data_IF_634027751217
#
_entry.id   IF_634027751217
#
_cell.length_a   1.000
_cell.length_b   1.000
_cell.length_c   1.000
_cell.angle_alpha   90.00
_cell.angle_beta   90.00
_cell.angle_gamma   90.00
#
_symmetry.space_group_name_H-M   'P 1'
#
loop_
_entity.id
_entity.type
_entity.pdbx_description
1 polymer ?
#
# COMPACT_ATOMS: atom_id res chain seq x y z
N UNK A 1 -15.40 -55.47 13.34
CA UNK A 1 -14.46 -54.92 12.53
C UNK A 1 -15.36 -54.97 11.37
N UNK A 2 -15.34 -56.06 10.34
CA UNK A 2 -16.03 -56.55 8.90
C UNK A 2 -17.23 -55.17 8.95
N UNK A 3 -18.51 -54.99 9.99
CA UNK A 3 -19.30 -54.34 10.01
C UNK A 3 -19.45 -52.65 10.10
N UNK A 4 -18.22 -52.51 10.59
CA UNK A 4 -17.51 -51.06 10.74
C UNK A 4 -16.95 -50.47 9.46
N UNK A 5 -16.36 -51.58 8.99
CA UNK A 5 -15.25 -51.36 7.40
C UNK A 5 -16.45 -51.17 6.44
N UNK A 6 -17.48 -52.03 6.33
CA UNK A 6 -18.51 -51.68 5.41
C UNK A 6 -19.52 -51.23 5.62
N UNK A 7 -19.66 -50.26 6.80
CA UNK A 7 -20.40 -48.84 6.85
C UNK A 7 -20.02 -47.98 6.85
N UNK A 8 -18.40 -47.76 6.64
CA UNK A 8 -17.58 -46.62 6.43
C UNK A 8 -16.80 -46.84 4.74
N UNK A 9 -17.39 -47.96 4.08
CA UNK A 9 -16.52 -47.89 3.07
C UNK A 9 -15.27 -47.86 2.66
N UNK A 10 -14.50 -48.82 3.94
CA UNK A 10 -13.09 -48.83 3.56
C UNK A 10 -12.96 -50.08 4.26
N UNK A 11 -11.58 -50.42 3.71
CA UNK A 11 -10.81 -51.89 4.12
C UNK A 11 -10.81 -51.66 5.49
N UNK A 12 -11.22 -53.23 6.12
CA UNK A 12 -11.23 -53.84 7.08
C UNK A 12 -10.05 -53.58 8.48
N UNK A 13 -8.59 -53.34 7.32
CA UNK A 13 -7.51 -52.93 8.01
C UNK A 13 -7.50 -51.11 8.34
N UNK A 14 -7.83 -50.85 7.62
CA UNK A 14 -8.72 -49.36 7.51
C UNK A 14 -9.07 -48.79 9.06
N UNK A 15 -10.29 -49.88 9.13
CA UNK A 15 -11.33 -49.47 10.30
C UNK A 15 -10.59 -50.18 11.59
N UNK A 16 -9.78 -50.92 11.38
CA UNK A 16 -8.62 -51.26 12.50
C UNK A 16 -8.13 -50.20 12.72
N UNK A 17 -7.53 -50.00 11.99
CA UNK A 17 -6.48 -49.05 12.61
C UNK A 17 -6.91 -47.67 12.95
N UNK A 18 -8.21 -46.85 12.79
CA UNK A 18 -8.92 -46.15 13.35
C UNK A 18 -9.57 -46.66 14.55
N UNK A 19 -9.68 -48.03 14.73
CA UNK A 19 -10.79 -48.34 16.30
C UNK A 19 -9.32 -48.22 17.32
N UNK A 20 -8.05 -48.95 16.82
CA UNK A 20 -6.91 -49.08 18.06
C UNK A 20 -6.69 -47.80 18.37
N UNK A 21 -6.45 -46.87 16.95
CA UNK A 21 -6.36 -45.63 17.24
C UNK A 21 -6.89 -44.72 18.55
N UNK A 22 -8.49 -44.80 17.97
CA UNK A 22 -9.36 -43.89 18.67
C UNK A 22 -9.27 -44.60 20.86
N UNK A 23 -8.88 -46.06 20.61
CA UNK A 23 -8.59 -46.43 22.20
C UNK A 23 -7.34 -45.96 23.22
N UNK A 24 -6.26 -45.49 21.94
CA UNK A 24 -4.72 -45.25 22.55
C UNK A 24 -5.03 -43.72 22.95
N UNK A 25 -5.75 -43.16 21.79
CA UNK A 25 -5.98 -41.75 22.29
C UNK A 25 -7.19 -41.12 21.95
N UNK A 26 -8.14 -41.78 22.36
CA UNK A 26 -9.73 -41.23 22.29
C UNK A 26 -10.14 -39.96 21.23
N UNK A 27 -10.68 -39.47 21.29
CA UNK A 27 -11.62 -38.38 20.27
C UNK A 27 -10.20 -37.28 19.65
N UNK A 28 -9.59 -36.90 20.32
CA UNK A 28 -8.37 -36.01 20.02
C UNK A 28 -7.60 -37.14 18.98
N UNK A 29 -7.49 -38.36 18.87
CA UNK A 29 -6.48 -38.88 18.02
C UNK A 29 -7.38 -39.18 16.58
N UNK A 30 -8.63 -38.85 16.66
CA UNK A 30 -9.01 -38.86 15.76
C UNK A 30 -9.39 -37.31 14.54
N UNK A 31 -8.70 -36.49 15.07
CA UNK A 31 -8.77 -35.53 14.19
C UNK A 31 -6.85 -35.25 13.35
N UNK A 32 -7.55 -34.82 11.87
CA UNK A 32 -6.27 -35.52 10.92
C UNK A 32 -4.81 -34.21 11.49
N UNK A 33 -4.38 -34.99 11.32
CA UNK A 33 -2.61 -35.25 11.42
C UNK A 33 -2.27 -34.29 10.47
N UNK A 34 -0.94 -33.51 10.84
CA UNK A 34 -0.67 -32.92 9.48
C UNK A 34 0.12 -33.92 8.74
N UNK A 35 -0.08 -33.90 7.50
CA UNK A 35 0.96 -35.28 6.55
C UNK A 35 2.38 -34.88 6.47
N UNK A 36 2.55 -32.98 6.65
CA UNK A 36 3.85 -32.86 6.43
C UNK A 36 4.75 -33.35 7.25
N UNK A 37 6.15 -33.78 6.32
CA UNK A 37 7.01 -34.65 6.93
C UNK A 37 7.81 -33.72 8.17
N UNK A 38 7.99 -34.71 9.32
CA UNK A 38 8.69 -34.10 10.37
C UNK A 38 10.05 -33.39 10.26
N UNK A 39 10.88 -34.12 8.77
CA UNK A 39 12.27 -33.44 8.57
C UNK A 39 12.37 -33.24 6.54
N UNK A 40 12.47 -31.93 6.97
CA UNK A 40 12.91 -31.55 5.11
C UNK A 40 13.97 -31.85 4.30
N UNK A 41 14.27 -33.10 3.76
CA UNK A 41 15.92 -33.29 3.99
C UNK A 41 16.58 -32.30 2.57
N UNK A 42 15.69 -32.03 1.81
CA UNK A 42 15.82 -31.09 0.45
C UNK A 42 15.49 -29.55 1.00
N UNK A 43 15.42 -29.59 2.12
CA UNK A 43 15.03 -27.66 2.81
C UNK A 43 16.43 -26.99 2.69
N UNK A 44 16.66 -25.74 1.87
CA UNK A 44 17.36 -24.91 1.89
C UNK A 44 18.33 -24.38 2.60
N UNK A 45 19.60 -25.06 2.61
CA UNK A 45 20.17 -24.40 4.10
C UNK A 45 20.51 -23.14 4.53
N UNK A 46 20.03 -23.07 5.94
CA UNK A 46 20.10 -21.79 6.51
C UNK A 46 20.49 -20.73 6.19
N UNK A 47 21.80 -20.86 5.78
CA UNK A 47 22.81 -19.83 5.55
C UNK A 47 22.69 -19.30 3.70
N UNK A 48 21.88 -20.11 3.22
CA UNK A 48 21.50 -19.48 1.94
C UNK A 48 19.90 -18.59 2.17
N UNK A 49 19.07 -19.27 3.34
CA UNK A 49 17.61 -18.45 3.52
C UNK A 49 18.02 -17.31 4.13
N UNK A 50 19.13 -17.10 4.91
CA UNK A 50 20.02 -15.92 5.42
C UNK A 50 20.18 -14.64 4.57
N UNK A 51 21.08 -15.37 3.49
CA UNK A 51 21.58 -14.66 2.18
C UNK A 51 20.48 -14.40 1.23
N UNK A 52 19.30 -14.45 1.18
CA UNK A 52 17.69 -14.63 0.53
C UNK A 52 17.24 -13.44 1.34
N UNK A 53 17.32 -13.17 2.54
CA UNK A 53 16.37 -12.31 3.60
C UNK A 53 17.32 -11.36 3.59
N UNK A 54 18.51 -11.30 3.45
CA UNK A 54 19.23 -10.30 3.50
C UNK A 54 19.14 -9.44 2.51
N UNK A 55 19.56 -10.02 1.29
CA UNK A 55 18.97 -9.46 -0.09
C UNK A 55 17.98 -8.47 -0.27
N UNK A 56 16.84 -9.44 0.24
CA UNK A 56 15.48 -9.05 0.22
C UNK A 56 15.51 -7.37 1.55
N UNK A 57 15.85 -7.42 2.20
CA UNK A 57 15.79 -6.26 3.40
C UNK A 57 16.34 -5.05 2.74
N UNK A 58 17.87 -5.55 2.32
CA UNK A 58 18.60 -4.80 2.14
C UNK A 58 18.08 -3.76 0.63
N UNK A 59 18.31 -4.58 -0.35
CA UNK A 59 17.70 -4.22 -1.77
C UNK A 59 16.25 -3.76 -2.08
N UNK A 60 15.64 -4.71 -0.89
CA UNK A 60 13.62 -4.18 -1.69
C UNK A 60 13.20 -5.01 -2.72
N UNK A 61 14.42 -6.25 -3.14
CA UNK A 61 14.15 -6.81 -4.20
C UNK A 61 13.09 -7.96 -4.37
N UNK A 62 12.92 -8.83 -5.65
CA UNK A 62 12.07 -9.58 -5.78
C UNK A 62 12.24 -11.07 -6.03
N UNK A 63 11.46 -11.88 -6.26
CA UNK A 63 11.79 -13.08 -6.12
C UNK A 63 13.23 -13.47 -7.31
N UNK A 64 12.48 -12.84 -8.55
CA UNK A 64 13.15 -12.50 -9.41
C UNK A 64 14.82 -12.51 -9.57
N UNK A 65 14.83 -11.30 -8.82
CA UNK A 65 16.05 -10.38 -9.55
C UNK A 65 17.18 -11.28 -7.48
N UNK A 66 16.85 -11.65 -6.78
CA UNK A 66 17.32 -12.39 -5.46
C UNK A 66 17.67 -13.45 -6.30
N UNK A 67 16.79 -14.20 -7.20
CA UNK A 67 16.85 -15.47 -7.53
C UNK A 67 18.22 -15.67 -8.39
N UNK A 68 18.05 -14.44 -10.08
CA UNK A 68 19.21 -14.06 -10.07
C UNK A 68 20.23 -13.62 -9.94
N UNK A 69 20.61 -12.80 -8.66
CA UNK A 69 21.81 -12.84 -8.10
C UNK A 69 22.38 -13.90 -7.22
N UNK A 70 21.44 -14.89 -6.41
CA UNK A 70 21.72 -16.17 -5.70
C UNK A 70 22.28 -17.05 -6.43
N UNK A 71 21.87 -17.52 -7.93
CA UNK A 71 22.09 -18.70 -8.36
C UNK A 71 21.05 -19.74 -7.84
N UNK A 72 19.72 -18.79 -7.60
CA UNK A 72 18.27 -20.01 -6.54
C UNK A 72 17.11 -19.81 -7.65
N UNK A 73 16.43 -20.69 -8.00
CA UNK A 73 14.79 -20.76 -8.86
C UNK A 73 14.59 -19.63 -8.24
N UNK A 74 13.30 -18.76 -8.47
CA UNK A 74 12.85 -17.60 -7.79
C UNK A 74 11.80 -18.42 -7.06
N UNK A 75 11.02 -19.67 -7.27
CA UNK A 75 10.31 -20.13 -6.29
C UNK A 75 10.71 -20.61 -5.15
N UNK A 76 12.18 -20.70 -5.12
CA UNK A 76 12.27 -21.17 -3.58
C UNK A 76 12.68 -20.48 -3.26
N UNK A 77 12.94 -18.54 -3.67
CA UNK A 77 13.44 -17.35 -2.74
C UNK A 77 11.57 -17.30 -2.11
N UNK A 78 10.95 -17.33 -3.06
CA UNK A 78 9.20 -16.92 -2.69
C UNK A 78 9.03 -17.50 -1.75
N UNK A 79 9.32 -19.56 -1.33
CA UNK A 79 9.09 -20.32 -0.26
C UNK A 79 9.94 -19.85 0.98
N UNK A 80 11.04 -19.37 0.67
CA UNK A 80 11.80 -18.83 1.96
C UNK A 80 11.04 -17.38 2.35
N UNK A 81 10.98 -16.28 1.70
CA UNK A 81 10.32 -15.37 2.17
C UNK A 81 8.86 -15.59 2.95
N UNK A 82 8.07 -16.62 2.39
CA UNK A 82 7.20 -17.02 2.78
C UNK A 82 7.20 -17.88 4.43
N UNK A 83 7.79 -18.50 4.44
CA UNK A 83 8.47 -19.26 5.58
C UNK A 83 8.84 -18.48 7.07
N UNK A 84 9.68 -17.22 6.30
CA UNK A 84 10.09 -15.92 7.37
C UNK A 84 9.10 -15.29 7.87
N UNK A 85 8.19 -15.19 7.24
CA UNK A 85 6.99 -13.97 7.39
C UNK A 85 7.17 -12.57 6.56
N UNK A 86 8.31 -12.62 5.46
CA UNK A 86 8.63 -11.25 5.33
C UNK A 86 7.56 -10.69 4.22
N UNK A 87 7.44 -9.79 4.77
CA UNK A 87 6.61 -8.94 3.83
C UNK A 87 6.61 -8.79 2.55
N UNK A 88 4.82 -8.83 1.79
CA UNK A 88 5.41 -8.46 0.06
C UNK A 88 5.71 -6.95 -0.31
N UNK A 89 6.27 -7.05 -1.02
CA UNK A 89 6.87 -5.35 -1.17
C UNK A 89 5.99 -4.65 -1.76
N UNK A 90 4.97 -4.92 -2.07
CA UNK A 90 3.80 -3.86 -2.52
C UNK A 90 3.20 -3.49 -1.22
N UNK A 91 3.09 -4.14 -0.02
CA UNK A 91 2.70 -3.85 1.34
C UNK A 91 3.91 -3.06 2.05
N UNK A 92 4.94 -2.91 1.63
CA UNK A 92 5.56 -1.91 1.97
C UNK A 92 5.68 -0.19 1.49
N UNK A 93 5.88 0.68 2.03
CA UNK A 93 6.07 1.87 1.86
C UNK A 93 7.49 1.99 0.94
N UNK A 94 7.68 2.64 -0.47
CA UNK A 94 8.67 2.59 -0.24
C UNK A 94 9.68 3.41 -0.38
N UNK A 95 9.59 4.49 0.07
CA UNK A 95 10.66 5.69 0.78
C UNK A 95 11.04 4.60 2.79
N UNK A 96 10.32 4.65 2.87
CA UNK A 96 10.10 4.00 4.51
C UNK A 96 10.88 2.13 4.54
N UNK A 97 10.38 1.46 3.90
CA UNK A 97 10.24 0.07 3.57
C UNK A 97 9.68 -0.56 5.03
N UNK A 98 8.57 -0.01 5.77
CA UNK A 98 7.71 -0.33 6.49
C UNK A 98 6.66 -0.57 6.18
N UNK A 99 5.83 -1.58 6.30
CA UNK A 99 4.23 -2.23 6.23
C UNK A 99 3.52 -1.13 6.71
N UNK A 100 2.87 -1.19 5.19
CA UNK A 100 1.78 0.27 5.33
C UNK A 100 1.02 -0.13 6.30
N UNK A 101 0.61 1.04 7.08
CA UNK A 101 -0.37 0.85 8.36
C UNK A 101 -1.56 1.49 7.67
N UNK A 102 -3.24 1.30 7.36
CA UNK A 102 -3.99 1.95 7.58
C UNK A 102 -4.20 2.54 8.50
N UNK A 103 -4.46 4.23 8.37
CA UNK A 103 -5.01 4.78 9.26
C UNK A 103 -6.55 4.92 9.64
N UNK A 104 -7.17 4.27 10.77
CA UNK A 104 -8.19 3.84 11.12
C UNK A 104 -8.88 5.18 12.00
N UNK A 105 -9.71 5.87 12.19
CA UNK A 105 -10.53 6.90 12.43
C UNK A 105 -11.94 6.36 13.40
N UNK A 106 -11.94 6.44 14.41
CA UNK A 106 -13.65 5.93 14.74
C UNK A 106 -14.65 7.01 14.77
N UNK A 107 -14.56 8.26 14.80
CA UNK A 107 -15.25 9.75 14.75
C UNK A 107 -14.73 10.48 13.88
N UNK A 108 -15.73 11.35 13.29
CA UNK A 108 -15.46 12.71 12.88
C UNK A 108 -14.82 13.72 13.62
N UNK A 109 -13.83 14.37 13.18
CA UNK A 109 -12.84 15.48 13.51
C UNK A 109 -11.68 14.46 14.73
N UNK A 110 -11.74 13.33 14.39
CA UNK A 110 -10.64 12.71 15.16
C UNK A 110 -8.91 13.02 14.43
N UNK A 111 -9.49 13.12 12.92
CA UNK A 111 -7.85 13.33 12.06
C UNK A 111 -8.28 14.06 11.24
N UNK A 112 -7.73 15.21 10.75
CA UNK A 112 -8.10 15.93 9.35
C UNK A 112 -7.00 16.05 8.23
N UNK A 113 -6.71 15.37 7.62
CA UNK A 113 -5.71 15.48 7.05
C UNK A 113 -5.37 16.86 5.96
N UNK A 114 -4.58 17.38 5.87
CA UNK A 114 -3.85 18.68 5.48
C UNK A 114 -3.10 18.51 4.17
N UNK A 115 -3.31 18.68 3.09
CA UNK A 115 -2.25 18.89 1.75
C UNK A 115 -2.53 19.98 0.91
N UNK A 116 -1.45 19.99 0.25
CA UNK A 116 -1.07 21.49 -0.94
C UNK A 116 -0.81 20.75 -1.91
N UNK A 117 -1.63 20.56 -3.25
CA UNK A 117 -1.32 20.23 -4.45
C UNK A 117 -1.16 21.12 -5.09
N UNK A 118 0.15 21.29 -6.25
CA UNK A 118 0.36 22.09 -6.67
C UNK A 118 0.39 21.50 -8.54
N UNK A 119 -0.73 22.77 -8.88
CA UNK A 119 -0.93 22.57 -10.18
C UNK A 119 -0.73 23.44 -11.15
N UNK A 120 0.21 23.13 -12.22
CA UNK A 120 0.32 23.72 -13.49
C UNK A 120 -0.47 24.62 -13.88
N UNK A 121 -0.49 26.04 -13.88
CA UNK A 121 -1.74 26.61 -14.90
C UNK A 121 -1.83 26.44 -16.21
N UNK A 122 -3.41 26.34 -16.76
CA UNK A 122 -3.64 26.59 -18.06
C UNK A 122 -3.52 27.71 -18.30
N UNK A 123 -3.29 27.68 -20.22
CA UNK A 123 -2.92 29.34 -20.50
C UNK A 123 -4.64 29.63 -20.42
N UNK A 124 -4.50 30.68 -20.45
CA UNK A 124 -6.23 31.47 -21.57
C UNK A 124 -5.50 31.21 -22.90
N UNK A 125 -7.20 30.92 -23.37
CA UNK A 125 -6.95 30.44 -24.81
C UNK A 125 -7.17 28.32 -24.59
N UNK A 126 -6.70 27.90 -23.13
CA UNK A 126 -7.17 26.38 -22.70
C UNK A 126 -5.92 25.83 -23.44
N UNK A 127 -5.54 24.51 -23.00
CA UNK A 127 -4.22 23.70 -22.82
C UNK A 127 -4.16 22.31 -23.85
N UNK A 128 -2.73 22.09 -24.34
CA UNK A 128 -2.68 21.35 -25.20
C UNK A 128 -3.09 19.79 -25.14
N UNK A 129 -3.21 19.75 -23.79
CA UNK A 129 -4.20 17.99 -23.83
C UNK A 129 -5.82 18.36 -24.43
N UNK A 130 -6.04 19.63 -24.64
CA UNK A 130 -7.85 19.49 -25.14
C UNK A 130 -7.47 19.75 -26.59
N UNK A 131 -6.40 20.89 -26.85
CA UNK A 131 -6.69 21.44 -28.00
C UNK A 131 -5.62 21.21 -28.58
N UNK A 132 -4.88 19.98 -28.50
CA UNK A 132 -3.56 20.03 -29.33
C UNK A 132 -1.96 20.49 -29.29
N UNK A 133 -0.96 20.19 -29.66
CA UNK A 133 0.05 20.42 -29.17
C UNK A 133 0.81 22.06 -30.53
N UNK A 134 -0.27 22.10 -30.88
CA UNK A 134 -0.25 23.26 -32.74
C UNK A 134 -0.70 24.76 -31.30
N UNK A 135 -2.21 24.44 -31.56
CA UNK A 135 -3.29 25.34 -30.51
C UNK A 135 -2.42 25.68 -29.08
N UNK A 136 -2.02 24.76 -28.37
CA UNK A 136 -1.47 24.53 -27.00
C UNK A 136 -0.39 25.63 -27.07
N UNK A 137 0.39 25.34 -27.95
CA UNK A 137 2.29 25.89 -28.28
C UNK A 137 1.57 27.37 -28.43
N UNK A 138 0.65 28.02 -28.96
CA UNK A 138 0.49 29.55 -29.46
C UNK A 138 -0.49 29.84 -28.16
N UNK A 139 -1.28 29.47 -27.37
CA UNK A 139 -1.84 29.96 -26.16
C UNK A 139 -0.71 29.92 -25.51
N UNK A 140 -0.14 29.09 -25.49
CA UNK A 140 1.54 28.91 -24.38
C UNK A 140 2.07 30.06 -24.32
N UNK A 141 2.45 30.63 -25.50
CA UNK A 141 3.32 32.09 -26.17
C UNK A 141 2.22 32.79 -25.78
N UNK A 142 1.06 33.24 -25.47
CA UNK A 142 0.39 34.64 -25.81
C UNK A 142 0.24 34.78 -24.44
N UNK A 143 -0.26 33.71 -23.54
CA UNK A 143 -0.89 34.43 -22.49
C UNK A 143 0.38 35.02 -21.37
N UNK A 144 0.29 36.24 -21.55
CA UNK A 144 1.26 37.03 -20.13
C UNK A 144 0.96 37.38 -19.39
N UNK A 145 -0.42 36.78 -19.19
CA UNK A 145 -1.25 36.92 -17.36
C UNK A 145 -0.84 36.94 -16.11
N UNK A 146 1.02 36.29 -16.20
CA UNK A 146 1.41 36.16 -15.01
C UNK A 146 2.53 37.58 -14.98
N UNK A 147 2.94 38.10 -16.03
CA UNK A 147 3.55 39.21 -16.25
C UNK A 147 5.20 38.92 -16.08
N UNK A 148 5.50 37.55 -15.78
CA UNK A 148 6.66 36.90 -15.70
C UNK A 148 7.22 36.40 -16.65
N UNK A 149 8.57 36.64 -17.57
CA UNK A 149 9.01 35.93 -18.14
C UNK A 149 10.58 35.17 -18.22
N UNK A 150 11.05 34.24 -18.70
CA UNK A 150 12.29 33.67 -18.87
C UNK A 150 13.35 33.94 -18.81
N UNK A 151 14.51 33.85 -18.87
CA UNK A 151 15.67 34.36 -19.56
C UNK A 151 15.64 34.43 -21.17
N UNK A 152 14.92 33.64 -21.85
CA UNK A 152 14.61 33.77 -23.36
C UNK A 152 13.10 33.88 -23.50
N UNK A 153 12.57 35.19 -22.54
CA UNK A 153 11.82 35.87 -22.83
C UNK A 153 10.03 35.31 -23.40
N UNK A 154 10.19 33.57 -22.89
CA UNK A 154 9.26 33.13 -22.58
C UNK A 154 8.04 33.45 -21.41
N UNK A 155 6.74 33.44 -21.50
CA UNK A 155 6.12 33.62 -20.52
C UNK A 155 6.02 32.36 -19.58
N UNK A 156 6.14 32.62 -17.78
CA UNK A 156 5.68 32.33 -17.13
C UNK A 156 4.62 32.00 -16.27
N UNK A 157 3.90 31.16 -16.54
CA UNK A 157 2.67 31.38 -15.82
C UNK A 157 2.34 30.98 -14.42
N UNK A 158 3.96 30.13 -13.41
CA UNK A 158 3.76 29.46 -12.96
C UNK A 158 2.44 28.37 -12.18
N UNK A 159 1.84 28.19 -10.63
CA UNK A 159 1.17 27.41 -10.83
C UNK A 159 -0.15 27.65 -9.41
N UNK A 160 -1.03 26.78 -9.69
CA UNK A 160 -1.98 27.18 -9.03
C UNK A 160 -1.88 26.15 -7.57
N UNK A 161 -2.16 26.62 -6.43
CA UNK A 161 -2.22 25.97 -4.85
C UNK A 161 -3.17 25.76 -4.27
N UNK A 162 -3.40 24.49 -4.38
CA UNK A 162 -4.98 24.05 -4.01
C UNK A 162 -4.84 23.47 -2.60
N UNK A 163 -4.80 23.99 -1.95
CA UNK A 163 -5.21 23.54 -0.31
C UNK A 163 -6.60 23.18 0.27
N UNK A 164 -6.14 21.92 0.79
CA UNK A 164 -7.03 20.88 0.80
C UNK A 164 -7.46 20.20 2.40
N UNK A 165 -8.02 20.29 3.34
CA UNK A 165 -8.66 19.82 4.12
C UNK A 165 -9.52 18.60 4.49
N UNK A 166 -9.12 17.88 4.73
CA UNK A 166 -10.19 16.31 4.55
C UNK A 166 -9.96 15.45 5.92
N UNK A 167 -11.36 15.27 6.62
CA UNK A 167 -11.70 14.63 7.80
C UNK A 167 -11.60 13.17 7.22
N UNK A 168 -10.75 12.26 7.97
CA UNK A 168 -10.52 10.82 7.90
C UNK A 168 -11.86 10.16 7.88
N UNK A 169 -12.66 10.41 8.65
CA UNK A 169 -13.97 9.43 9.03
C UNK A 169 -14.57 9.47 7.93
N UNK A 170 -15.62 11.19 8.06
CA UNK A 170 -16.51 11.56 7.36
C UNK A 170 -16.02 11.55 5.69
N UNK A 171 -15.34 11.91 5.40
CA UNK A 171 -14.62 12.09 3.94
C UNK A 171 -15.03 13.62 3.66
N UNK A 172 -15.58 14.69 4.32
CA UNK A 172 -15.63 16.11 4.06
C UNK A 172 -14.81 16.41 3.98
N UNK A 173 -14.71 17.59 2.74
CA UNK A 173 -13.61 17.71 2.47
C UNK A 173 -13.49 19.39 2.17
N UNK A 174 -12.73 20.39 2.74
CA UNK A 174 -12.73 21.70 2.63
C UNK A 174 -11.54 22.27 1.25
N UNK A 175 -11.85 23.31 0.55
CA UNK A 175 -10.77 23.32 -0.66
C UNK A 175 -10.68 24.45 -0.76
N UNK A 176 -9.46 25.35 -0.56
CA UNK A 176 -9.18 26.50 -1.32
C UNK A 176 -7.97 26.91 -2.44
N UNK A 177 -8.44 27.64 -3.32
CA UNK A 177 -7.07 27.73 -4.36
C UNK A 177 -6.61 29.05 -4.20
N UNK A 178 -5.05 28.89 -3.43
CA UNK A 178 -4.15 29.73 -2.84
C UNK A 178 -2.95 30.32 -3.77
N UNK A 179 -2.38 31.54 -3.47
CA UNK A 179 -1.53 31.88 -4.24
C UNK A 179 -0.15 31.17 -4.01
N UNK A 180 0.10 30.48 -3.22
CA UNK A 180 1.38 29.95 -2.79
C UNK A 180 1.25 28.40 -1.83
N UNK A 181 2.61 27.90 -1.71
CA UNK A 181 2.44 26.60 -0.77
C UNK A 181 3.20 27.23 0.58
N UNK A 182 3.17 28.80 0.86
CA UNK A 182 4.13 28.86 2.11
C UNK A 182 3.55 28.22 3.54
N UNK A 183 4.43 28.84 4.23
CA UNK A 183 3.59 28.25 5.47
C UNK A 183 2.81 29.37 6.29
N UNK A 184 2.59 30.23 6.12
CA UNK A 184 2.16 31.62 6.37
C UNK A 184 0.71 31.06 5.62
N UNK A 185 0.26 31.05 4.68
CA UNK A 185 -0.59 30.69 3.50
C UNK A 185 -1.65 29.34 4.01
N UNK A 186 -0.77 28.18 4.77
CA UNK A 186 -1.12 27.25 5.00
C UNK A 186 -1.57 27.16 6.20
N UNK A 187 -0.86 27.92 7.30
CA UNK A 187 -1.33 28.50 8.91
C UNK A 187 -2.73 28.92 8.09
N UNK A 188 -3.33 30.32 7.54
CA UNK A 188 -4.24 31.08 7.38
C UNK A 188 -5.26 30.01 6.83
N UNK A 189 -5.39 29.18 5.81
CA UNK A 189 -6.13 28.05 5.27
C UNK A 189 -6.63 27.26 6.51
N UNK A 190 -5.76 26.82 7.47
CA UNK A 190 -6.01 26.09 8.29
C UNK A 190 -7.09 26.56 9.38
N UNK A 191 -6.97 27.43 9.71
CA UNK A 191 -7.59 28.70 10.88
C UNK A 191 -8.96 28.55 9.84
N UNK A 192 -9.06 28.61 8.69
CA UNK A 192 -10.52 29.01 7.72
C UNK A 192 -11.00 27.48 7.60
N UNK A 193 -9.98 26.57 7.76
CA UNK A 193 -10.62 25.05 7.41
C UNK A 193 -11.39 24.44 8.87
N UNK A 194 -10.77 24.69 9.74
CA UNK A 194 -11.23 24.85 11.22
C UNK A 194 -12.53 25.33 11.65
N UNK A 195 -12.54 26.52 11.45
CA UNK A 195 -13.66 27.45 11.75
C UNK A 195 -14.82 26.83 10.83
N UNK A 196 -14.46 26.51 9.37
CA UNK A 196 -15.70 25.86 9.03
C UNK A 196 -16.15 24.36 8.86
N UNK A 197 -14.92 23.72 9.39
CA UNK A 197 -15.18 21.90 10.00
C UNK A 197 -16.25 22.58 11.56
N UNK A 198 -16.21 23.45 12.34
CA UNK A 198 -16.81 23.58 13.07
C UNK A 198 -18.28 23.93 12.83
N UNK A 199 -18.31 24.89 12.02
CA UNK A 199 -19.55 25.18 11.57
C UNK A 199 -20.39 24.20 11.18
N UNK A 200 -19.64 23.10 9.81
CA UNK A 200 -20.23 21.94 9.90
C UNK A 200 -20.57 20.94 11.17
N UNK A 201 -20.27 21.35 12.40
CA UNK A 201 -20.67 20.48 13.51
C UNK A 201 -19.61 19.37 13.71
N UNK A 202 -18.38 19.80 13.56
CA UNK A 202 -17.02 18.75 13.29
C UNK A 202 -15.86 19.26 14.42
N UNK A 203 -16.18 18.85 15.37
CA UNK A 203 -14.71 19.50 16.40
C UNK A 203 -13.71 18.80 15.84
N UNK A 204 -12.40 19.35 15.67
CA UNK A 204 -11.04 18.87 14.81
C UNK A 204 -10.57 18.81 16.60
N UNK A 205 -9.74 17.53 16.67
CA UNK A 205 -9.27 16.99 17.69
C UNK A 205 -7.73 16.80 17.35
N UNK A 206 -7.31 16.32 16.05
CA UNK A 206 -5.98 16.38 15.42
C UNK A 206 -5.69 16.59 14.08
N UNK A 207 -4.60 17.34 13.68
CA UNK A 207 -4.57 17.67 12.23
C UNK A 207 -3.25 17.71 11.80
#
# INVERSE_FOLDING_TARGET
MRRAAERFQVAVTTAQRWAVRYRELGAAGMADRSSRPHRSPNQTPTRTERRIIKVRVIRRWGPAQIGYLLDIHPSTVHRVLTRYGIARLRWLDRPTGRVVRRIETAAVGELVHVDVKKVGKIPAGGGWRMLGRAVGRVNRQADKSSGVVTKYRNPVRGYHFLHTAIDAHSRLVYSELLTDERKETAAAFWTRADAWFTECGITVRKY
#
